data_IF_909330419915
#
_entry.id   IF_909330419915
#
_cell.length_a   1.000
_cell.length_b   1.000
_cell.length_c   1.000
_cell.angle_alpha   90.00
_cell.angle_beta   90.00
_cell.angle_gamma   90.00
#
_symmetry.space_group_name_H-M   'P 1'
#
loop_
_entity.id
_entity.type
_entity.pdbx_description
1 polymer ?
#
# COMPACT_ATOMS: atom_id res chain seq x y z
N UNK A 1 -16.28 -4.34 -12.13
CA UNK A 1 -16.22 -2.16 -12.68
C UNK A 1 -15.10 -1.85 -11.56
N UNK A 2 -14.38 -1.04 -12.51
CA UNK A 2 -13.12 -0.58 -11.30
C UNK A 2 -13.51 0.24 -10.57
N UNK A 3 -12.99 0.01 -9.56
CA UNK A 3 -13.60 0.72 -8.24
C UNK A 3 -12.98 1.75 -7.85
N UNK A 4 -13.82 3.12 -8.15
CA UNK A 4 -12.96 4.51 -7.59
C UNK A 4 -11.91 4.96 -6.22
N UNK A 5 -10.57 4.88 -6.59
CA UNK A 5 -9.92 4.87 -5.30
C UNK A 5 -9.90 6.66 -5.39
N UNK A 6 -10.51 7.04 -4.00
CA UNK A 6 -10.07 8.18 -3.65
C UNK A 6 -8.50 8.98 -3.59
N UNK A 7 -7.78 7.78 -3.10
CA UNK A 7 -6.20 8.12 -2.84
C UNK A 7 -5.67 8.18 -4.13
N UNK A 8 -5.04 9.18 -4.21
CA UNK A 8 -4.08 9.46 -5.25
C UNK A 8 -3.12 8.62 -5.47
N UNK A 9 -2.93 7.54 -6.12
CA UNK A 9 -1.72 6.48 -6.32
C UNK A 9 -1.15 7.10 -8.08
N UNK A 10 0.69 6.64 -7.57
CA UNK A 10 1.14 6.40 -9.18
C UNK A 10 1.90 5.43 -8.96
N UNK A 11 1.96 4.97 -10.04
CA UNK A 11 3.37 3.66 -10.29
C UNK A 11 4.93 4.13 -10.32
N UNK A 12 6.28 4.11 -9.96
CA UNK A 12 7.30 4.00 -10.64
C UNK A 12 7.59 3.38 -11.53
N UNK A 13 8.94 3.63 -12.00
CA UNK A 13 9.53 2.45 -13.31
C UNK A 13 9.81 1.00 -13.13
N UNK A 14 9.10 0.98 -11.76
CA UNK A 14 10.27 -0.17 -11.03
C UNK A 14 9.13 -1.17 -10.67
N UNK A 15 7.55 -0.75 -11.43
CA UNK A 15 6.78 -1.58 -11.06
C UNK A 15 5.86 -1.03 -9.18
N UNK A 16 6.35 -0.07 -8.85
CA UNK A 16 6.74 0.27 -7.37
C UNK A 16 5.26 1.46 -7.18
N UNK A 17 4.17 1.16 -6.07
CA UNK A 17 3.16 2.00 -5.85
C UNK A 17 3.32 2.53 -5.15
N UNK A 18 2.91 4.37 -4.90
CA UNK A 18 3.36 4.81 -3.62
C UNK A 18 1.31 5.44 -3.61
N UNK A 19 1.28 6.38 -2.88
CA UNK A 19 0.09 6.55 -2.83
C UNK A 19 0.32 8.00 -1.58
N UNK A 20 -0.37 9.17 -1.86
CA UNK A 20 -0.50 10.05 -1.23
C UNK A 20 -1.74 9.79 0.13
N UNK A 21 -0.96 9.96 1.89
CA UNK A 21 -1.71 9.50 2.65
C UNK A 21 -1.73 10.31 3.72
N UNK A 22 -2.46 10.89 4.06
CA UNK A 22 -2.18 11.74 5.16
C UNK A 22 -1.40 13.30 4.64
N UNK A 23 -1.26 13.69 3.39
CA UNK A 23 0.11 14.40 2.66
C UNK A 23 1.31 13.81 2.69
N UNK A 24 1.42 12.78 3.20
CA UNK A 24 2.56 11.90 2.82
C UNK A 24 2.83 11.20 1.77
N UNK A 25 4.14 11.22 0.71
CA UNK A 25 3.96 9.62 0.11
C UNK A 25 4.64 8.54 0.52
N UNK A 26 3.93 8.04 0.68
CA UNK A 26 3.86 6.30 1.28
C UNK A 26 4.06 5.19 0.11
N UNK A 27 4.99 4.50 0.43
CA UNK A 27 5.30 3.25 -0.25
C UNK A 27 4.13 2.39 0.03
N UNK A 28 3.31 1.61 -1.21
CA UNK A 28 2.31 1.05 -0.83
C UNK A 28 2.88 -0.62 -1.27
N UNK A 29 3.57 -0.88 -1.64
CA UNK A 29 4.07 -2.00 -2.31
C UNK A 29 4.29 -2.32 -3.98
N UNK A 30 4.77 -3.45 -4.27
CA UNK A 30 4.93 -3.30 -5.90
C UNK A 30 4.14 -4.71 -6.33
N UNK A 31 4.70 -5.71 -5.92
CA UNK A 31 3.33 -7.22 -6.03
C UNK A 31 2.34 -7.34 -5.87
N UNK A 32 2.63 -6.32 -3.86
CA UNK A 32 1.52 -6.76 -3.12
C UNK A 32 0.20 -6.19 -3.25
N UNK A 33 0.50 -5.05 -3.83
CA UNK A 33 -0.51 -3.46 -4.04
C UNK A 33 -2.09 -4.53 -4.82
N UNK A 34 -3.00 -4.36 -4.08
CA UNK A 34 -4.32 -4.90 -4.91
C UNK A 34 -4.39 -4.08 -6.05
N UNK A 35 -4.66 -4.71 -7.15
CA UNK A 35 -5.10 -4.39 -9.12
C UNK A 35 -5.71 -5.45 -9.26
N UNK A 36 -7.27 -4.71 -9.45
CA UNK A 36 -7.93 -3.54 -9.56
C UNK A 36 -7.64 -3.58 -7.94
N UNK A 37 -7.63 -2.34 -7.22
CA UNK A 37 -8.17 -2.27 -5.67
C UNK A 37 -9.66 -2.18 -5.66
N UNK A 38 -10.27 -3.12 -4.28
CA UNK A 38 -11.45 -2.50 -4.01
C UNK A 38 -11.90 -2.40 -2.70
N UNK A 39 -13.18 -2.34 -2.14
CA UNK A 39 -13.12 -1.79 -0.77
C UNK A 39 -13.17 -2.71 0.18
N UNK A 40 -12.42 -2.44 1.11
CA UNK A 40 -12.09 -3.94 1.96
C UNK A 40 -10.69 -4.25 1.96
N UNK A 41 -9.90 -4.43 0.30
CA UNK A 41 -9.06 -5.12 0.45
C UNK A 41 -7.36 -4.14 1.42
N UNK A 42 -6.91 -5.48 1.32
CA UNK A 42 -5.74 -5.13 2.60
C UNK A 42 -4.73 -5.76 2.51
N UNK A 43 -4.03 -4.70 2.68
CA UNK A 43 -2.38 -5.99 2.17
C UNK A 43 -0.94 -5.47 3.22
N UNK A 44 0.10 -6.24 3.46
CA UNK A 44 1.24 -5.87 4.08
C UNK A 44 2.29 -5.70 3.36
N UNK A 45 3.24 -4.70 3.00
CA UNK A 45 4.41 -4.17 2.12
C UNK A 45 5.33 -5.10 2.94
N UNK A 46 5.60 -5.79 2.19
CA UNK A 46 6.62 -6.82 3.10
C UNK A 46 8.01 -5.84 3.03
N UNK A 47 8.72 -4.77 2.12
CA UNK A 47 9.87 -4.56 2.49
C UNK A 47 9.87 -2.96 4.25
N UNK A 48 8.65 -2.87 4.15
CA UNK A 48 8.56 -1.73 5.61
C UNK A 48 8.08 -2.20 6.27
N UNK A 49 7.09 -3.25 6.53
CA UNK A 49 6.18 -3.82 7.09
C UNK A 49 4.95 -3.18 7.30
N UNK A 50 4.78 -2.14 6.58
CA UNK A 50 3.21 -1.28 6.73
C UNK A 50 1.99 -2.09 6.35
N UNK A 51 0.95 -1.81 7.41
CA UNK A 51 -0.07 -2.53 6.97
C UNK A 51 -1.56 -1.93 6.33
N UNK A 52 -1.83 -1.47 4.33
CA UNK A 52 -2.74 -0.95 4.56
C UNK A 52 -4.26 -1.52 4.32
N UNK A 53 -4.88 -0.64 4.49
CA UNK A 53 -6.55 -0.98 4.06
C UNK A 53 -7.15 0.01 3.49
N UNK A 54 -8.17 -0.49 2.52
CA UNK A 54 -9.08 0.24 1.77
C UNK A 54 -10.36 0.55 2.29
N UNK A 55 -10.62 1.70 2.82
CA UNK A 55 -11.71 2.09 3.64
C UNK A 55 -12.55 3.11 2.92
N UNK A 56 -13.70 3.33 2.84
CA UNK A 56 -14.78 4.36 1.94
C UNK A 56 -14.27 4.87 1.01
N UNK A 57 -13.10 3.95 0.30
CA UNK A 57 -12.43 4.50 -1.01
C UNK A 57 -10.87 5.03 -1.00
N UNK A 58 -10.62 5.13 0.25
CA UNK A 58 -8.97 5.38 1.13
C UNK A 58 -8.50 4.60 1.51
N UNK A 59 -6.78 4.76 0.84
CA UNK A 59 -5.97 4.06 1.44
C UNK A 59 -5.55 4.64 2.66
N UNK A 60 -6.17 3.69 3.49
CA UNK A 60 -5.55 4.04 4.78
C UNK A 60 -4.68 3.29 5.68
N UNK A 61 -3.34 3.67 6.28
CA UNK A 61 -2.61 2.98 6.94
C UNK A 61 -3.07 2.48 8.39
N UNK A 62 -3.57 1.03 8.24
CA UNK A 62 -3.77 0.29 10.02
C UNK A 62 -2.73 -0.01 10.82
N UNK A 63 -1.51 0.02 10.15
CA UNK A 63 -0.60 -0.44 10.81
C UNK A 63 0.55 -0.61 10.43
N UNK A 64 1.68 -1.44 11.62
CA UNK A 64 3.07 -1.56 11.10
C UNK A 64 3.40 -3.08 11.40
N UNK A 65 3.90 -3.77 10.63
CA UNK A 65 4.93 -4.72 11.72
C UNK A 65 5.79 -4.94 11.25
N UNK A 66 6.73 -5.25 12.16
CA UNK A 66 8.15 -5.37 12.33
C UNK A 66 8.80 -6.21 10.92
N UNK A 67 8.92 -5.67 10.00
CA UNK A 67 9.78 -6.30 9.23
C UNK A 67 10.68 -7.00 9.09
N UNK A 68 10.06 -8.30 9.32
CA UNK A 68 11.39 -9.46 9.53
C UNK A 68 13.24 -9.09 8.80
N UNK A 69 13.61 -8.80 9.19
CA UNK A 69 14.81 -8.00 8.70
C UNK A 69 15.62 -9.69 8.89
N UNK A 70 16.32 -10.04 7.43
CA UNK A 70 16.54 -11.54 7.40
C UNK A 70 18.19 -11.46 7.96
N UNK A 71 18.24 -12.30 9.29
CA UNK A 71 19.10 -12.79 10.10
C UNK A 71 20.69 -12.76 10.04
N UNK A 72 20.74 -12.26 8.65
CA UNK A 72 22.60 -12.46 7.97
C UNK A 72 22.95 -11.01 8.29
N UNK A 73 23.00 -10.24 9.24
CA UNK A 73 24.28 -9.01 9.24
C UNK A 73 25.37 -9.16 10.21
#
# INVERSE_FOLDING_TARGET
MAFELKTKIWQTGQLEWYGLIDNEDLYLGSREFPLPPEEGDEWTVQETGFRFKIIDGHIRKIGQIEPEKPEWL
#
